data_IF_631107577046
#
_entry.id   IF_631107577046
#
_cell.length_a   1.000
_cell.length_b   1.000
_cell.length_c   1.000
_cell.angle_alpha   90.00
_cell.angle_beta   90.00
_cell.angle_gamma   90.00
#
_symmetry.space_group_name_H-M   'P 1'
#
loop_
_entity.id
_entity.type
_entity.pdbx_description
1 polymer ?
#
# COMPACT_ATOMS: atom_id res chain seq x y z
N UNK A 1 -28.47 -4.82 23.81
CA UNK A 1 -27.35 -6.11 24.00
C UNK A 1 -26.07 -5.20 23.80
N UNK A 2 -24.72 -5.20 24.34
CA UNK A 2 -24.01 -3.95 24.99
C UNK A 2 -22.82 -4.16 24.01
N UNK A 3 -22.09 -3.43 23.46
CA UNK A 3 -21.04 -3.25 22.37
C UNK A 3 -20.46 -3.87 22.75
N UNK A 4 -19.84 -4.93 24.06
CA UNK A 4 -18.72 -5.56 24.25
C UNK A 4 -18.89 -7.06 23.58
N UNK A 5 -20.30 -7.48 23.29
CA UNK A 5 -20.39 -8.56 22.98
C UNK A 5 -19.94 -9.47 21.58
N UNK A 6 -19.24 -8.43 20.46
CA UNK A 6 -18.46 -8.61 19.88
C UNK A 6 -16.72 -9.27 20.52
N UNK A 7 -16.44 -8.07 21.50
CA UNK A 7 -14.97 -8.85 22.14
C UNK A 7 -15.21 -10.11 22.63
N UNK A 8 -16.30 -10.02 23.44
CA UNK A 8 -16.27 -11.62 24.26
C UNK A 8 -16.44 -12.58 23.12
N UNK A 9 -17.08 -12.22 22.20
CA UNK A 9 -16.92 -13.52 20.53
C UNK A 9 -15.86 -13.62 20.27
N UNK A 10 -14.67 -12.54 20.08
CA UNK A 10 -13.30 -12.94 19.89
C UNK A 10 -12.57 -13.40 20.71
N UNK A 11 -12.89 -12.67 22.22
CA UNK A 11 -11.80 -13.22 23.45
C UNK A 11 -10.98 -15.23 23.08
N UNK A 12 -12.06 -15.97 23.17
CA UNK A 12 -11.14 -16.86 22.77
C UNK A 12 -10.45 -17.23 21.71
N UNK A 13 -10.69 -16.49 20.89
CA UNK A 13 -9.78 -16.57 19.61
C UNK A 13 -8.42 -16.10 19.84
N UNK A 14 -8.20 -14.97 20.45
CA UNK A 14 -7.15 -13.74 20.66
C UNK A 14 -6.29 -14.11 21.99
N UNK A 15 -6.82 -14.27 22.80
CA UNK A 15 -6.36 -14.47 24.16
C UNK A 15 -5.03 -15.74 24.41
N UNK A 16 -5.56 -16.32 23.91
CA UNK A 16 -4.84 -17.61 24.08
C UNK A 16 -3.38 -17.81 23.52
N UNK A 17 -3.11 -16.70 23.04
CA UNK A 17 -1.97 -16.25 22.33
C UNK A 17 -1.00 -15.82 22.86
N UNK A 18 -1.92 -15.17 23.91
CA UNK A 18 -0.77 -14.22 25.16
C UNK A 18 -0.53 -14.74 26.07
N UNK A 19 -1.25 -16.72 26.11
CA UNK A 19 -0.59 -17.40 27.47
C UNK A 19 0.16 -18.24 26.93
N UNK A 20 0.54 -18.14 25.77
CA UNK A 20 1.49 -19.00 25.21
C UNK A 20 3.19 -18.87 25.93
N UNK A 21 3.24 -18.05 27.14
CA UNK A 21 5.05 -18.25 27.46
C UNK A 21 4.38 -17.65 29.00
N UNK A 22 4.91 -18.30 30.17
CA UNK A 22 5.46 -17.79 31.10
C UNK A 22 6.20 -16.39 31.81
N UNK A 23 6.68 -16.22 31.09
CA UNK A 23 6.92 -14.37 30.33
C UNK A 23 6.16 -13.54 30.17
N UNK A 24 5.47 -12.44 30.97
CA UNK A 24 4.56 -11.80 30.32
C UNK A 24 4.81 -11.05 29.28
N UNK A 25 5.72 -10.65 29.13
CA UNK A 25 6.91 -9.83 27.96
C UNK A 25 6.75 -10.30 26.68
N UNK A 26 7.19 -11.61 26.69
CA UNK A 26 7.09 -12.83 25.54
C UNK A 26 5.81 -13.38 25.13
N UNK A 27 4.75 -12.90 25.99
CA UNK A 27 2.97 -13.90 25.77
C UNK A 27 2.69 -12.63 25.34
N UNK A 28 2.70 -11.25 25.59
CA UNK A 28 2.11 -9.98 25.00
C UNK A 28 2.73 -9.85 23.88
N UNK A 29 4.36 -9.91 23.61
CA UNK A 29 4.80 -9.72 22.34
C UNK A 29 4.05 -11.36 21.37
N UNK A 30 4.38 -12.00 20.87
CA UNK A 30 3.64 -13.21 20.63
C UNK A 30 2.24 -12.93 20.82
N UNK A 31 1.50 -12.75 21.42
CA UNK A 31 -0.34 -12.25 21.40
C UNK A 31 -0.39 -11.16 20.67
N UNK A 32 0.59 -10.19 20.71
CA UNK A 32 0.13 -9.12 19.86
C UNK A 32 0.68 -9.06 18.23
N UNK A 33 1.87 -9.88 17.99
CA UNK A 33 1.69 -10.57 16.86
C UNK A 33 0.83 -11.44 15.77
N UNK A 34 -0.34 -11.93 17.12
CA UNK A 34 -1.05 -13.04 16.15
C UNK A 34 -2.06 -12.01 15.86
N UNK A 35 -2.88 -11.64 16.96
CA UNK A 35 -3.55 -10.06 16.70
C UNK A 35 -3.43 -9.48 15.59
N UNK A 36 -2.04 -9.15 15.78
CA UNK A 36 -1.72 -8.28 13.90
C UNK A 36 -2.10 -9.00 12.42
N UNK A 37 -1.62 -10.33 12.81
CA UNK A 37 -1.22 -11.50 11.62
C UNK A 37 -2.89 -11.64 11.22
N UNK A 38 -3.67 -11.94 12.48
CA UNK A 38 -5.00 -12.63 11.93
C UNK A 38 -5.73 -11.38 11.12
N UNK A 39 -6.00 -9.44 11.79
CA UNK A 39 -6.19 -8.65 11.03
C UNK A 39 -5.18 -8.52 9.55
N UNK A 40 -4.26 -8.53 9.48
CA UNK A 40 -3.69 -8.40 7.98
C UNK A 40 -4.46 -9.68 7.05
N UNK A 41 -4.52 -10.70 7.46
CA UNK A 41 -4.30 -11.99 6.71
C UNK A 41 -6.40 -12.07 6.14
N UNK A 42 -7.28 -11.44 7.26
CA UNK A 42 -8.54 -10.98 7.08
C UNK A 42 -8.66 -10.27 6.22
N UNK A 43 -8.05 -8.92 6.63
CA UNK A 43 -7.65 -7.46 5.61
C UNK A 43 -7.53 -8.05 4.26
N UNK A 44 -6.80 -9.22 3.88
CA UNK A 44 -6.05 -9.12 2.26
C UNK A 44 -6.89 -10.02 1.83
N UNK A 45 -7.93 -11.01 2.71
CA UNK A 45 -8.39 -12.03 2.04
C UNK A 45 -10.06 -11.19 1.73
N UNK A 46 -10.17 -10.25 2.72
CA UNK A 46 -11.97 -9.37 2.47
C UNK A 46 -11.22 -8.17 1.37
N UNK A 47 -9.99 -7.92 0.91
CA UNK A 47 -9.44 -6.75 -0.35
C UNK A 47 -9.61 -7.96 -1.44
N UNK A 48 -8.96 -9.21 -1.45
CA UNK A 48 -9.20 -9.80 -2.22
C UNK A 48 -10.19 -10.54 -2.83
N UNK A 49 -11.25 -10.71 -2.05
CA UNK A 49 -13.07 -10.68 -2.34
C UNK A 49 -13.70 -9.47 -2.93
N UNK A 50 -13.41 -8.50 -2.45
CA UNK A 50 -13.71 -7.07 -3.10
C UNK A 50 -13.42 -7.11 -4.65
N UNK A 51 -12.06 -7.27 -4.67
CA UNK A 51 -11.79 -7.30 -6.24
C UNK A 51 -12.35 -8.45 -7.26
N UNK A 52 -12.63 -9.39 -6.74
CA UNK A 52 -12.32 -10.96 -7.38
C UNK A 52 -14.20 -10.59 -7.93
N UNK A 53 -15.50 -10.10 -7.11
CA UNK A 53 -16.53 -9.50 -6.93
C UNK A 53 -16.67 -8.42 -8.02
N UNK A 54 -15.60 -7.56 -8.31
CA UNK A 54 -15.83 -6.53 -8.87
C UNK A 54 -14.46 -6.42 -10.18
N UNK A 55 -14.07 -7.92 -10.60
CA UNK A 55 -13.16 -7.85 -11.45
C UNK A 55 -13.18 -6.68 -12.71
N UNK A 56 -14.54 -7.09 -13.06
CA UNK A 56 -14.36 -6.91 -14.53
C UNK A 56 -14.31 -5.39 -14.43
N UNK A 57 -14.94 -4.54 -13.77
CA UNK A 57 -14.54 -3.23 -13.23
C UNK A 57 -13.33 -2.39 -13.00
N UNK A 58 -12.26 -3.38 -12.37
CA UNK A 58 -11.19 -2.99 -12.25
C UNK A 58 -10.23 -3.14 -13.53
N UNK A 59 -10.29 -4.53 -14.11
CA UNK A 59 -10.02 -4.86 -15.18
C UNK A 59 -10.29 -3.58 -16.46
N UNK A 60 -11.49 -3.10 -16.60
CA UNK A 60 -12.01 -2.11 -17.62
C UNK A 60 -11.39 -0.84 -17.06
N UNK A 61 -11.23 -0.54 -15.97
CA UNK A 61 -10.52 0.80 -15.87
C UNK A 61 -8.91 0.91 -15.76
N UNK A 62 -8.51 -0.43 -15.38
CA UNK A 62 -6.95 -0.46 -15.44
C UNK A 62 -6.42 -0.35 -17.21
N UNK A 63 -7.49 -1.16 -17.69
CA UNK A 63 -7.41 -1.02 -19.60
C UNK A 63 -7.31 0.39 -20.00
N UNK A 64 -8.28 1.42 -19.58
CA UNK A 64 -8.59 2.74 -19.72
C UNK A 64 -8.00 3.74 -19.79
N UNK A 65 -6.86 4.00 -18.23
CA UNK A 65 -6.33 4.23 -17.87
C UNK A 65 -4.76 3.44 -19.03
N UNK A 66 -4.44 2.64 -19.14
CA UNK A 66 -3.13 2.59 -20.15
C UNK A 66 -3.38 3.08 -21.53
N UNK A 67 -4.86 2.98 -22.38
CA UNK A 67 -5.06 3.00 -23.39
C UNK A 67 -5.33 4.80 -23.92
N UNK A 68 -5.73 5.41 -22.45
CA UNK A 68 -5.73 6.68 -22.85
C UNK A 68 -3.75 7.61 -22.22
N UNK A 69 -3.05 6.90 -21.43
CA UNK A 69 -1.92 6.80 -21.31
C UNK A 69 -1.20 7.02 -22.60
N UNK A 70 -1.24 6.03 -23.27
CA UNK A 70 -0.39 5.44 -24.51
C UNK A 70 -0.99 6.33 -25.61
N UNK A 71 -2.44 6.83 -26.03
CA UNK A 71 -2.42 8.05 -26.38
C UNK A 71 -1.74 9.51 -26.42
N UNK A 72 -1.73 9.70 -24.76
CA UNK A 72 -1.12 10.68 -24.69
C UNK A 72 0.22 11.28 -25.20
N UNK A 73 1.01 9.49 -25.17
CA UNK A 73 2.26 9.26 -25.29
C UNK A 73 2.67 9.45 -26.86
N UNK A 74 2.06 8.94 -27.31
CA UNK A 74 2.16 9.44 -29.19
C UNK A 74 1.26 10.50 -29.72
N UNK A 75 0.47 10.86 -29.23
CA UNK A 75 0.80 12.70 -29.32
C UNK A 75 1.25 13.55 -29.34
N UNK A 76 2.28 13.05 -28.52
CA UNK A 76 3.53 13.70 -27.90
C UNK A 76 4.65 13.69 -29.13
N UNK A 77 4.51 12.55 -29.18
CA UNK A 77 5.34 11.70 -30.57
C UNK A 77 5.10 12.37 -32.03
N UNK A 78 3.67 12.90 -31.97
CA UNK A 78 3.41 13.45 -33.60
C UNK A 78 3.92 15.02 -33.44
N UNK A 79 3.99 15.27 -31.79
CA UNK A 79 4.34 16.89 -31.56
C UNK A 79 3.03 18.00 -31.54
N UNK A 80 1.81 17.32 -31.80
CA UNK A 80 0.59 17.94 -31.63
C UNK A 80 0.27 18.27 -30.45
N UNK A 81 0.49 19.77 -29.79
CA UNK A 81 0.26 20.55 -28.56
C UNK A 81 -1.10 20.13 -28.26
N UNK A 82 -1.73 20.10 -29.34
CA UNK A 82 -3.17 19.98 -29.29
C UNK A 82 -3.98 19.50 -28.99
N UNK A 83 -3.58 18.29 -29.57
CA UNK A 83 -3.82 16.85 -29.35
C UNK A 83 -3.36 16.27 -27.98
N UNK A 84 -2.35 16.46 -27.83
CA UNK A 84 -1.82 15.83 -26.71
C UNK A 84 -2.56 16.28 -25.56
N UNK A 85 -2.74 17.72 -25.32
CA UNK A 85 -3.53 18.34 -23.73
C UNK A 85 -4.99 17.65 -24.17
N UNK A 86 -5.71 17.11 -25.07
CA UNK A 86 -6.81 16.76 -24.63
C UNK A 86 -6.43 15.32 -24.08
N UNK A 87 -5.77 14.46 -24.72
CA UNK A 87 -5.78 13.10 -24.33
C UNK A 87 -4.93 12.65 -23.14
N UNK A 88 -3.76 14.22 -23.04
CA UNK A 88 -3.05 14.32 -21.21
C UNK A 88 -4.53 14.54 -20.58
N UNK A 89 -5.18 14.83 -20.64
CA UNK A 89 -6.44 15.39 -19.78
C UNK A 89 -7.47 14.46 -19.54
N UNK A 90 -8.05 13.53 -20.77
CA UNK A 90 -8.19 12.23 -20.59
C UNK A 90 -7.70 10.99 -19.84
N UNK A 91 -6.25 10.96 -19.65
CA UNK A 91 -5.81 10.04 -18.97
C UNK A 91 -5.32 10.49 -17.69
N UNK A 92 -5.07 11.85 -17.40
CA UNK A 92 -5.07 12.26 -16.10
C UNK A 92 -6.22 11.87 -15.34
N UNK A 93 -7.55 11.64 -15.46
CA UNK A 93 -9.19 11.57 -15.25
C UNK A 93 -9.26 10.09 -15.23
N UNK A 94 -8.49 8.89 -16.32
CA UNK A 94 -9.08 7.74 -16.36
C UNK A 94 -7.83 7.40 -14.75
N UNK A 95 -6.28 8.03 -14.66
CA UNK A 95 -5.36 7.92 -13.69
C UNK A 95 -5.67 7.64 -12.24
N UNK A 96 -6.72 8.63 -11.98
CA UNK A 96 -7.65 9.44 -10.80
C UNK A 96 -8.28 8.32 -10.56
N UNK A 97 -9.37 8.01 -11.65
CA UNK A 97 -10.18 6.80 -10.78
C UNK A 97 -9.36 5.68 -10.44
N UNK A 98 -8.54 5.24 -11.12
CA UNK A 98 -8.29 3.81 -11.06
C UNK A 98 -6.83 3.82 -9.81
N UNK A 99 -6.35 5.13 -9.10
CA UNK A 99 -5.88 5.68 -8.11
C UNK A 99 -6.85 5.41 -6.85
N UNK A 100 -8.23 5.90 -6.95
CA UNK A 100 -8.92 5.89 -5.87
C UNK A 100 -9.79 4.41 -5.94
N UNK A 101 -9.48 4.07 -6.72
CA UNK A 101 -10.42 2.83 -6.71
C UNK A 101 -9.35 1.63 -6.29
N UNK A 102 -8.20 1.67 -6.46
CA UNK A 102 -7.29 0.67 -5.36
C UNK A 102 -6.58 1.40 -4.06
N UNK A 103 -6.98 3.06 -3.83
CA UNK A 103 -6.91 3.17 -2.41
C UNK A 103 -8.17 2.83 -1.63
N UNK A 104 -9.36 2.65 -2.45
CA UNK A 104 -10.99 2.66 -1.71
C UNK A 104 -10.64 0.80 -1.87
N UNK A 105 -10.02 -0.20 -2.24
CA UNK A 105 -9.67 -1.63 -2.66
C UNK A 105 -8.48 -1.73 -1.05
N UNK A 106 -7.53 -0.67 -0.77
CA UNK A 106 -6.74 -1.05 0.35
C UNK A 106 -7.68 -0.44 1.35
N UNK A 107 -8.50 0.65 1.91
CA UNK A 107 -9.00 0.80 2.72
C UNK A 107 -9.90 -0.13 2.72
N UNK A 108 -10.64 -1.18 2.16
CA UNK A 108 -11.40 -1.90 2.20
C UNK A 108 -10.29 -3.03 3.20
N UNK A 109 -9.61 -3.00 3.25
CA UNK A 109 -8.72 -3.98 3.92
C UNK A 109 -8.71 -3.92 5.94
N UNK A 110 -8.59 -2.53 5.96
CA UNK A 110 -8.28 -2.06 7.12
C UNK A 110 -9.61 -2.37 8.04
N UNK A 111 -10.88 -2.39 7.92
CA UNK A 111 -11.73 -2.41 8.64
C UNK A 111 -11.61 -3.28 10.00
N UNK A 112 -10.73 -4.51 9.95
CA UNK A 112 -10.33 -5.21 10.95
C UNK A 112 -9.55 -4.87 11.94
N UNK A 113 -8.94 -3.86 11.73
CA UNK A 113 -8.07 -3.06 12.84
C UNK A 113 -8.66 -2.25 13.55
N UNK A 114 -9.85 -1.19 13.69
CA UNK A 114 -10.62 -0.75 14.92
C UNK A 114 -11.28 -2.06 15.74
N UNK A 115 -11.70 -3.27 15.56
CA UNK A 115 -12.01 -4.51 16.25
C UNK A 115 -11.15 -4.77 16.92
N UNK A 116 -9.68 -5.24 16.30
CA UNK A 116 -8.39 -5.53 17.10
C UNK A 116 -8.24 -4.20 17.85
N UNK A 117 -7.94 -3.08 17.87
CA UNK A 117 -7.63 -2.47 18.68
C UNK A 117 -8.30 -1.92 20.14
N UNK A 118 -10.32 -2.12 19.25
CA UNK A 118 -10.98 -2.48 20.32
C UNK A 118 -11.38 -3.74 21.51
N UNK A 119 -10.92 -4.50 21.18
CA UNK A 119 -10.53 -5.93 21.64
C UNK A 119 -9.31 -5.92 22.83
N UNK A 120 -8.33 -5.08 22.11
CA UNK A 120 -7.22 -4.64 22.95
C UNK A 120 -7.16 -4.25 24.08
N UNK A 121 -8.34 -2.78 23.75
CA UNK A 121 -8.76 -2.26 24.70
C UNK A 121 -10.04 -2.70 25.91
N UNK A 122 -10.73 -3.65 25.73
CA UNK A 122 -11.38 -4.33 26.25
C UNK A 122 -10.64 -5.70 27.40
N UNK A 123 -9.70 -6.04 26.66
CA UNK A 123 -8.88 -7.09 27.54
C UNK A 123 -7.65 -6.21 28.35
N UNK A 124 -6.91 -5.36 27.89
CA UNK A 124 -5.75 -4.48 28.36
C UNK A 124 -5.83 -2.67 28.69
N UNK A 125 -6.91 -2.49 28.92
CA UNK A 125 -7.46 -1.39 28.96
C UNK A 125 -6.71 -0.84 30.54
N UNK A 126 -6.72 -2.11 31.75
CA UNK A 126 -6.15 -1.56 32.89
C UNK A 126 -4.09 -1.67 33.09
N UNK A 127 -3.75 -2.06 31.96
CA UNK A 127 -2.58 -2.46 31.74
C UNK A 127 -2.01 -1.02 31.48
N UNK A 128 -1.00 -0.24 31.95
CA UNK A 128 -0.11 1.07 31.96
C UNK A 128 1.19 0.07 31.09
N UNK A 129 1.04 1.05 29.80
CA UNK A 129 2.19 0.50 29.04
C UNK A 129 3.07 1.54 29.01
N UNK A 130 3.89 1.82 29.48
CA UNK A 130 5.00 3.07 29.85
C UNK A 130 6.16 2.98 28.62
N UNK A 131 6.23 4.03 27.68
CA UNK A 131 7.08 4.11 26.66
C UNK A 131 8.07 4.91 26.94
N UNK A 132 9.33 4.53 26.85
CA UNK A 132 10.54 5.96 27.25
C UNK A 132 10.46 6.96 26.47
N UNK A 133 10.45 7.86 27.44
CA UNK A 133 10.58 9.60 26.86
C UNK A 133 9.05 10.17 26.44
N UNK A 134 7.99 9.07 26.58
CA UNK A 134 6.69 9.06 26.38
C UNK A 134 5.43 9.38 27.68
N UNK A 135 6.01 8.30 28.15
CA UNK A 135 4.81 7.93 29.52
C UNK A 135 4.66 7.35 29.39
N UNK A 136 2.70 7.27 29.89
CA UNK A 136 1.72 5.77 29.97
C UNK A 136 1.34 6.17 28.68
N UNK A 137 0.63 4.99 27.68
CA UNK A 137 0.51 4.85 26.40
C UNK A 137 -0.59 3.68 26.19
N UNK A 138 -1.62 3.88 25.89
CA UNK A 138 -2.88 2.89 25.28
C UNK A 138 -2.35 1.89 24.45
N UNK A 139 -3.07 0.69 24.39
CA UNK A 139 -3.09 -0.69 23.47
C UNK A 139 -2.80 0.43 22.02
N UNK A 140 -3.42 0.90 21.82
CA UNK A 140 -3.27 1.58 19.97
C UNK A 140 -2.30 1.96 19.90
N UNK A 141 -1.24 2.91 20.76
CA UNK A 141 0.46 3.49 20.69
C UNK A 141 0.95 2.10 19.96
N UNK A 142 1.05 0.79 20.99
CA UNK A 142 1.72 -0.45 20.64
C UNK A 142 1.27 -0.80 19.22
N UNK A 143 -0.16 -1.18 18.89
CA UNK A 143 -0.32 -2.26 18.03
C UNK A 143 -0.28 -1.40 16.94
N UNK A 144 -0.72 0.16 16.88
CA UNK A 144 -0.15 0.64 15.14
C UNK A 144 0.85 0.29 14.78
N UNK A 145 2.18 0.37 15.19
CA UNK A 145 3.21 0.17 14.68
C UNK A 145 3.79 -1.09 14.53
N UNK A 146 3.18 -2.61 15.44
CA UNK A 146 3.37 -3.66 15.13
C UNK A 146 2.76 -4.00 13.88
N UNK A 147 1.54 -3.87 13.98
CA UNK A 147 0.42 -3.99 12.90
C UNK A 147 1.22 -3.75 11.72
N UNK A 148 1.67 -2.11 10.94
CA UNK A 148 2.43 -1.98 10.51
C UNK A 148 3.44 -2.78 9.82
N UNK A 149 4.53 -3.09 10.76
CA UNK A 149 5.56 -4.44 10.88
C UNK A 149 5.01 -5.55 9.99
N UNK A 150 4.08 -6.14 10.95
CA UNK A 150 3.79 -7.25 10.80
C UNK A 150 2.92 -7.56 9.30
N UNK A 151 2.18 -5.98 8.83
CA UNK A 151 1.63 -5.99 7.41
C UNK A 151 2.91 -6.14 6.12
N UNK A 152 3.51 -5.26 6.85
CA UNK A 152 4.74 -5.32 6.05
C UNK A 152 5.48 -6.41 5.62
N UNK A 153 6.02 -7.10 6.60
CA UNK A 153 6.64 -8.79 6.44
C UNK A 153 5.49 -9.73 5.90
N UNK A 154 4.45 -9.63 5.94
CA UNK A 154 3.71 -10.35 5.25
C UNK A 154 3.58 -10.02 3.84
N UNK A 155 3.79 -8.93 3.32
CA UNK A 155 3.53 -8.26 2.51
C UNK A 155 4.83 -9.07 0.89
N UNK A 156 5.92 -9.25 1.46
CA UNK A 156 7.39 -9.78 1.47
C UNK A 156 7.01 -11.04 1.59
N UNK A 157 6.47 -11.70 2.24
CA UNK A 157 6.25 -13.35 2.69
C UNK A 157 4.78 -13.78 1.30
N UNK A 158 4.19 -12.74 1.11
CA UNK A 158 3.06 -13.23 -0.18
C UNK A 158 3.73 -14.00 -1.43
N UNK A 159 4.69 -13.62 -2.02
CA UNK A 159 5.23 -14.45 -3.16
C UNK A 159 5.28 -16.31 -2.15
N UNK A 160 5.76 -16.85 -1.24
CA UNK A 160 5.76 -18.25 -0.77
C UNK A 160 4.44 -18.34 -0.38
N UNK A 161 3.14 -17.40 0.07
CA UNK A 161 1.87 -18.31 0.30
C UNK A 161 1.40 -18.88 -1.23
N UNK A 162 0.62 -20.09 -1.26
CA UNK A 162 0.31 -20.15 -2.44
C UNK A 162 -0.68 -19.66 -2.93
N UNK A 163 -1.84 -19.55 -2.13
CA UNK A 163 -3.11 -18.81 -1.93
C UNK A 163 -2.84 -17.33 -2.49
N UNK A 164 -2.05 -16.25 -1.87
CA UNK A 164 -1.71 -15.21 -2.47
C UNK A 164 -1.15 -15.39 -3.31
N UNK A 165 -0.18 -16.04 -4.34
CA UNK A 165 0.39 -16.16 -5.39
C UNK A 165 -0.36 -16.31 -6.19
N UNK A 166 -2.06 -17.09 -6.16
CA UNK A 166 -2.81 -17.82 -6.99
C UNK A 166 -3.29 -16.09 -7.36
N UNK A 167 -3.65 -15.40 -6.16
CA UNK A 167 -4.16 -14.24 -6.17
C UNK A 167 -3.54 -13.41 -7.22
N UNK A 168 -2.63 -12.64 -6.70
CA UNK A 168 -1.76 -12.12 -7.51
C UNK A 168 -1.59 -12.35 -9.05
N UNK A 169 -1.63 -13.48 -9.20
CA UNK A 169 -1.89 -14.03 -10.83
C UNK A 169 -2.63 -13.74 -11.94
N UNK A 170 -4.23 -13.81 -11.03
CA UNK A 170 -5.65 -14.06 -11.67
C UNK A 170 -5.71 -12.62 -11.54
N UNK A 171 -5.12 -12.01 -10.53
CA UNK A 171 -5.18 -10.06 -10.83
C UNK A 171 -4.62 -9.36 -11.90
N UNK A 172 -3.06 -10.23 -11.85
CA UNK A 172 -2.03 -9.54 -13.21
C UNK A 172 -2.78 -10.34 -14.66
N UNK A 173 -3.37 -11.34 -14.44
CA UNK A 173 -4.25 -11.81 -15.69
C UNK A 173 -5.54 -10.85 -16.17
N UNK A 174 -6.63 -10.76 -15.25
CA UNK A 174 -7.74 -10.10 -15.58
C UNK A 174 -6.82 -8.09 -15.91
N UNK A 175 -6.30 -8.00 -15.08
CA UNK A 175 -5.75 -6.30 -15.66
C UNK A 175 -4.61 -6.75 -16.62
N UNK A 176 -4.47 -7.61 -17.28
CA UNK A 176 -3.44 -7.71 -18.25
C UNK A 176 -4.12 -7.07 -19.81
N UNK A 177 -3.21 -5.75 -19.74
CA UNK A 177 -3.67 -5.02 -20.96
C UNK A 177 -2.21 -4.75 -22.12
N UNK A 178 -2.60 -3.60 -22.24
CA UNK A 178 -1.49 -2.84 -23.04
C UNK A 178 -0.14 -2.73 -22.28
N UNK A 179 1.07 -3.11 -22.82
CA UNK A 179 2.08 -2.01 -21.80
C UNK A 179 2.04 -0.58 -22.19
N UNK A 180 2.46 -0.21 -20.52
CA UNK A 180 2.06 1.42 -20.74
C UNK A 180 3.24 2.20 -21.65
N UNK A 181 3.32 2.51 -22.39
CA UNK A 181 3.89 3.04 -23.52
C UNK A 181 4.86 4.12 -22.44
N UNK A 182 6.13 4.19 -22.47
CA UNK A 182 7.15 5.24 -21.96
C UNK A 182 7.31 5.84 -23.30
N UNK A 183 7.87 7.32 -23.32
CA UNK A 183 8.75 8.29 -24.02
C UNK A 183 10.10 7.76 -25.06
N UNK A 184 10.37 6.80 -24.25
CA UNK A 184 11.36 6.33 -24.29
C UNK A 184 11.43 5.27 -25.93
N UNK A 185 9.98 4.50 -25.83
CA UNK A 185 9.48 3.69 -26.56
C UNK A 185 9.23 4.55 -27.90
N UNK A 186 8.90 5.37 -28.11
CA UNK A 186 8.47 6.47 -29.36
C UNK A 186 9.61 7.03 -29.86
N UNK A 187 10.93 6.83 -28.85
CA UNK A 187 12.41 7.43 -29.57
C UNK A 187 12.52 6.20 -30.97
N UNK A 188 13.86 6.51 -32.19
CA UNK A 188 14.68 5.64 -32.84
C UNK A 188 15.42 4.96 -31.97
N UNK A 189 16.25 3.56 -32.18
CA UNK A 189 17.07 3.34 -31.67
C UNK A 189 18.37 4.33 -31.81
N UNK A 190 18.73 5.13 -32.83
CA UNK A 190 20.09 5.86 -32.31
C UNK A 190 19.88 6.98 -31.86
N UNK A 191 18.22 7.79 -31.60
CA UNK A 191 18.10 8.73 -30.29
C UNK A 191 17.77 8.13 -28.73
N UNK A 192 17.17 6.51 -29.26
CA UNK A 192 17.48 6.29 -27.46
C UNK A 192 19.06 5.57 -27.29
N UNK A 193 20.04 5.45 -27.96
CA UNK A 193 21.48 5.15 -27.72
C UNK A 193 22.12 6.95 -27.14
N UNK A 194 21.37 7.79 -27.76
CA UNK A 194 21.76 9.06 -27.44
C UNK A 194 21.05 9.71 -26.45
N UNK A 195 19.94 9.33 -25.94
CA UNK A 195 19.55 9.45 -24.68
C UNK A 195 19.77 8.86 -23.61
N UNK A 196 20.35 7.62 -23.60
CA UNK A 196 21.29 6.93 -22.45
C UNK A 196 22.50 7.14 -22.64
N UNK A 197 23.45 7.72 -23.61
CA UNK A 197 24.55 8.57 -23.18
C UNK A 197 24.34 9.91 -22.72
N UNK A 198 23.43 10.84 -22.83
CA UNK A 198 23.19 11.74 -22.08
C UNK A 198 22.37 11.66 -20.65
N UNK A 199 21.95 10.44 -19.90
CA UNK A 199 21.93 10.37 -19.21
C UNK A 199 23.18 9.96 -18.17
N UNK A 200 23.96 9.01 -18.97
CA UNK A 200 25.09 8.83 -18.36
C UNK A 200 26.18 9.69 -18.11
N UNK A 201 26.09 11.02 -18.94
CA UNK A 201 27.13 12.06 -18.90
C UNK A 201 26.48 13.05 -17.40
N UNK A 202 25.10 12.91 -17.59
CA UNK A 202 24.36 13.98 -16.32
C UNK A 202 24.18 13.16 -14.77
N UNK A 203 24.44 11.69 -15.00
CA UNK A 203 24.82 11.10 -13.55
C UNK A 203 25.90 10.91 -13.40
N UNK A 204 27.38 11.34 -14.31
CA UNK A 204 28.20 11.48 -13.62
C UNK A 204 28.52 12.70 -13.25
N UNK A 205 27.61 14.07 -14.14
CA UNK A 205 27.91 15.46 -13.86
C UNK A 205 26.94 16.00 -12.55
N UNK A 206 26.79 15.27 -11.58
CA UNK A 206 25.96 15.40 -9.80
C UNK A 206 27.10 16.70 -9.55
N UNK A 207 26.59 17.78 -9.63
CA UNK A 207 27.22 18.92 -8.30
C UNK A 207 26.97 17.97 -7.55
N UNK A 208 28.43 18.19 -7.10
CA UNK A 208 28.29 18.01 -5.13
C UNK A 208 27.25 19.21 -4.67
N UNK A 209 26.37 18.92 -3.66
CA UNK A 209 25.26 19.78 -2.95
C UNK A 209 25.91 21.32 -2.75
N UNK A 210 25.71 22.22 -3.48
CA UNK A 210 25.57 23.34 -3.43
C UNK A 210 25.33 23.64 -2.07
N UNK A 211 25.78 23.71 -0.76
CA UNK A 211 25.72 23.88 0.39
C UNK A 211 25.08 25.61 0.48
N UNK A 212 23.81 24.96 1.15
CA UNK A 212 22.90 26.26 1.16
C UNK A 212 23.68 27.24 2.28
N UNK A 213 23.84 29.00 1.70
CA UNK A 213 24.04 29.78 2.83
C UNK A 213 23.46 29.85 3.54
N UNK A 214 23.42 29.99 4.69
CA UNK A 214 22.69 30.08 5.98
C UNK A 214 21.89 31.65 5.31
N UNK A 215 20.08 31.21 5.69
CA UNK A 215 19.54 32.11 5.67
C UNK A 215 19.54 33.17 6.60
N UNK A 216 20.33 34.76 6.56
CA UNK A 216 20.44 35.79 7.45
C UNK A 216 19.04 35.50 8.26
N UNK A 217 18.83 35.81 9.54
CA UNK A 217 17.85 35.47 10.74
C UNK A 217 17.37 37.25 10.74
N UNK A 218 16.25 37.71 10.76
CA UNK A 218 15.24 38.80 11.09
C UNK A 218 15.48 40.34 10.17
N UNK A 219 14.24 40.14 9.78
CA UNK A 219 13.57 41.59 10.16
C UNK A 219 12.56 41.85 9.64
#
# INVERSE_FOLDING_TARGET
>A
MTGTTVYQFLDPWLIWAFRTSDNPYVGFAVGLFWVCLAATVIGELCMAGVYFLNKRHFATMNREMIDQHNMSVHALGAKDKTSWKACNSLANDAFGKNFFARMALFASSLWVVPFAIGWLFYRFAEVDFTVPFMGSVGPAFIFIPAYILVRYLFSLSKPWLPVFRTIKQRVKENEAGDEMLTFTDLLSEEDKLRYAQSRKRHGKDKPALVESKPVPEGS
#
